data_IF_523888938226
#
_entry.id   IF_523888938226
#
_cell.length_a   1.000
_cell.length_b   1.000
_cell.length_c   1.000
_cell.angle_alpha   90.00
_cell.angle_beta   90.00
_cell.angle_gamma   90.00
#
_symmetry.space_group_name_H-M   'P 1'
#
loop_
_entity.id
_entity.type
_entity.pdbx_description
1 polymer ?
#
# COMPACT_ATOMS: atom_id res chain seq x y z
N UNK A 1 -37.83 11.75 -17.44
CA UNK A 1 -38.08 13.16 -17.36
C UNK A 1 -37.20 13.72 -19.15
N UNK A 2 -38.27 13.13 -19.78
CA UNK A 2 -38.13 13.79 -21.74
C UNK A 2 -37.85 15.78 -21.42
N UNK A 3 -36.48 16.36 -21.30
CA UNK A 3 -36.53 17.94 -21.59
C UNK A 3 -36.96 18.16 -23.33
N UNK A 4 -37.70 18.92 -23.23
CA UNK A 4 -37.59 19.41 -24.53
C UNK A 4 -36.31 20.34 -24.95
N UNK A 5 -35.39 20.38 -25.52
CA UNK A 5 -34.35 21.26 -25.81
C UNK A 5 -34.91 22.73 -26.15
N UNK A 6 -35.95 23.18 -25.55
CA UNK A 6 -36.15 24.44 -25.56
C UNK A 6 -35.09 25.75 -25.15
N UNK A 7 -34.69 25.50 -23.87
CA UNK A 7 -33.28 25.89 -23.17
C UNK A 7 -31.77 26.09 -23.87
N UNK A 8 -31.53 25.35 -24.96
CA UNK A 8 -30.18 25.26 -25.49
C UNK A 8 -30.19 26.20 -26.36
N UNK A 9 -28.25 26.52 -26.38
CA UNK A 9 -27.65 27.71 -27.32
C UNK A 9 -28.34 27.32 -28.98
N UNK A 10 -28.54 28.29 -29.78
CA UNK A 10 -28.93 27.51 -31.18
C UNK A 10 -27.49 26.80 -32.01
N UNK A 11 -26.47 27.64 -31.79
CA UNK A 11 -25.41 26.58 -32.36
C UNK A 11 -25.28 25.20 -31.97
N UNK A 12 -25.85 24.63 -30.48
CA UNK A 12 -26.22 23.29 -30.01
C UNK A 12 -27.08 22.79 -30.54
N UNK A 13 -28.57 23.33 -30.27
CA UNK A 13 -29.57 22.99 -31.16
C UNK A 13 -29.43 22.49 -32.44
N UNK A 14 -28.53 23.33 -33.33
CA UNK A 14 -27.78 22.94 -35.05
C UNK A 14 -27.21 21.62 -35.11
N UNK A 15 -26.14 21.50 -33.92
CA UNK A 15 -25.38 20.26 -34.18
C UNK A 15 -26.24 18.96 -33.77
N UNK A 16 -27.29 19.46 -32.80
CA UNK A 16 -28.76 17.58 -32.38
C UNK A 16 -29.23 17.41 -33.71
N UNK A 17 -29.68 18.36 -34.60
CA UNK A 17 -30.46 18.01 -35.43
C UNK A 17 -29.40 17.64 -36.51
N UNK A 18 -28.49 18.09 -36.97
CA UNK A 18 -27.60 17.28 -37.89
C UNK A 18 -27.51 15.48 -37.93
N UNK A 19 -27.25 15.53 -36.47
CA UNK A 19 -27.34 14.36 -36.10
C UNK A 19 -28.75 13.18 -35.75
N UNK A 20 -29.88 14.25 -36.15
CA UNK A 20 -31.15 13.77 -36.19
C UNK A 20 -31.46 13.32 -34.42
N UNK A 21 -31.16 14.01 -33.40
CA UNK A 21 -31.40 13.77 -32.20
C UNK A 21 -32.61 14.63 -31.68
N UNK A 22 -33.67 13.72 -31.11
CA UNK A 22 -34.79 14.90 -30.97
C UNK A 22 -34.98 14.58 -29.94
N UNK A 23 -34.53 14.12 -28.69
CA UNK A 23 -35.47 13.80 -27.40
C UNK A 23 -33.87 13.39 -26.43
N UNK A 24 -33.72 13.70 -25.40
CA UNK A 24 -33.17 13.37 -24.38
C UNK A 24 -33.56 12.72 -23.19
N UNK A 25 -33.36 11.76 -22.31
CA UNK A 25 -33.32 11.22 -21.08
C UNK A 25 -32.09 11.15 -20.19
N UNK A 26 -32.52 12.18 -19.08
CA UNK A 26 -31.27 11.82 -18.25
C UNK A 26 -31.19 10.44 -17.13
N UNK A 27 -29.94 10.00 -17.39
CA UNK A 27 -29.46 9.04 -16.39
C UNK A 27 -28.99 9.66 -15.04
N UNK A 28 -29.90 9.11 -14.17
CA UNK A 28 -29.41 9.88 -12.19
C UNK A 28 -29.34 8.88 -11.57
N UNK A 29 -27.82 9.48 -10.92
CA UNK A 29 -27.45 8.94 -9.75
C UNK A 29 -28.42 9.93 -8.20
N UNK A 30 -28.78 9.20 -7.75
CA UNK A 30 -29.60 10.09 -7.01
C UNK A 30 -30.00 11.23 -7.26
N UNK A 31 -29.19 12.26 -7.17
CA UNK A 31 -29.69 14.21 -7.69
C UNK A 31 -28.88 14.52 -8.56
N UNK A 32 -27.91 13.47 -8.73
CA UNK A 32 -26.98 13.98 -10.04
C UNK A 32 -27.58 13.36 -11.42
N UNK A 33 -26.83 14.07 -12.60
CA UNK A 33 -26.99 13.52 -13.62
C UNK A 33 -25.50 13.25 -13.79
N UNK A 34 -26.10 11.32 -13.99
CA UNK A 34 -24.71 10.52 -14.21
C UNK A 34 -23.92 10.64 -15.92
N UNK A 35 -25.57 10.86 -16.48
CA UNK A 35 -25.41 10.52 -18.02
C UNK A 35 -26.46 11.30 -18.82
N UNK A 36 -26.42 11.17 -20.32
CA UNK A 36 -27.78 10.94 -21.15
C UNK A 36 -27.94 10.18 -22.04
N UNK A 37 -28.85 9.73 -22.31
CA UNK A 37 -29.48 9.41 -23.82
C UNK A 37 -29.97 10.04 -24.58
N UNK A 38 -29.38 10.44 -25.92
CA UNK A 38 -29.40 10.83 -26.45
C UNK A 38 -30.32 9.94 -27.49
N UNK A 39 -31.62 10.09 -28.29
CA UNK A 39 -32.56 9.79 -28.93
C UNK A 39 -32.49 10.21 -30.36
N UNK A 40 -32.87 9.45 -31.60
CA UNK A 40 -32.83 10.24 -32.69
C UNK A 40 -33.97 9.79 -33.14
N UNK A 41 -34.33 10.09 -33.78
CA UNK A 41 -35.96 9.84 -34.48
C UNK A 41 -36.37 10.40 -35.68
N UNK A 42 -36.74 10.11 -37.06
CA UNK A 42 -37.55 10.79 -38.54
C UNK A 42 -37.32 11.84 -38.02
N UNK A 43 -37.62 13.07 -38.59
CA UNK A 43 -37.75 14.11 -38.87
C UNK A 43 -39.97 14.56 -39.18
N UNK A 44 -39.93 13.46 -39.86
CA UNK A 44 -41.49 13.72 -40.33
C UNK A 44 -42.14 13.22 -39.08
N UNK A 45 -41.76 12.20 -37.87
CA UNK A 45 -42.46 11.63 -36.74
C UNK A 45 -42.80 13.18 -35.64
N UNK A 46 -43.81 13.44 -35.56
CA UNK A 46 -44.67 14.59 -34.82
C UNK A 46 -44.17 14.61 -33.17
N UNK A 47 -44.15 13.61 -32.80
CA UNK A 47 -43.53 13.65 -31.17
C UNK A 47 -43.49 11.57 -30.83
N UNK A 48 -43.00 11.31 -29.19
CA UNK A 48 -43.17 10.33 -28.93
C UNK A 48 -44.48 10.00 -28.80
N UNK A 49 -44.82 8.42 -29.08
CA UNK A 49 -46.33 7.88 -28.53
C UNK A 49 -45.94 7.49 -26.61
N UNK A 50 -46.87 7.26 -26.18
CA UNK A 50 -46.93 7.40 -24.63
C UNK A 50 -46.53 5.83 -24.69
N UNK A 51 -46.44 4.91 -25.31
CA UNK A 51 -45.71 3.26 -25.02
C UNK A 51 -44.56 3.74 -25.68
N UNK A 52 -43.77 4.36 -26.16
CA UNK A 52 -42.08 5.04 -26.66
C UNK A 52 -41.59 5.70 -25.37
N UNK A 53 -42.22 6.89 -24.76
CA UNK A 53 -42.21 7.37 -23.26
C UNK A 53 -42.10 6.54 -22.71
N UNK A 54 -42.96 5.49 -22.28
CA UNK A 54 -43.00 4.50 -21.26
C UNK A 54 -41.76 3.60 -21.23
N UNK A 55 -41.49 3.09 -22.55
CA UNK A 55 -40.14 2.51 -22.99
C UNK A 55 -38.90 2.95 -22.63
N UNK A 56 -39.07 4.33 -22.94
CA UNK A 56 -37.58 5.22 -22.61
C UNK A 56 -37.16 5.25 -21.37
N UNK A 57 -38.61 5.63 -20.52
CA UNK A 57 -38.61 5.76 -18.87
C UNK A 57 -38.12 4.35 -18.46
N UNK A 58 -38.45 3.33 -18.57
CA UNK A 58 -38.05 2.26 -18.14
C UNK A 58 -36.96 1.61 -18.46
N UNK A 59 -36.17 1.75 -19.63
CA UNK A 59 -34.95 1.78 -20.09
C UNK A 59 -33.85 2.61 -19.27
N UNK A 60 -34.17 3.43 -19.55
CA UNK A 60 -33.31 4.99 -18.52
C UNK A 60 -32.98 5.00 -16.96
N UNK A 61 -34.77 4.11 -16.23
CA UNK A 61 -34.27 3.55 -14.91
C UNK A 61 -33.65 2.65 -14.45
N UNK A 62 -33.87 1.17 -16.02
CA UNK A 62 -32.57 0.13 -15.31
C UNK A 62 -31.24 0.48 -15.45
N UNK A 63 -30.73 1.48 -16.61
CA UNK A 63 -29.46 1.66 -17.18
C UNK A 63 -29.48 2.54 -16.16
N UNK A 64 -30.01 3.92 -15.17
CA UNK A 64 -29.51 4.69 -13.80
C UNK A 64 -28.75 3.54 -13.30
N UNK A 65 -29.94 2.40 -12.94
CA UNK A 65 -29.25 1.33 -11.71
C UNK A 65 -28.24 0.68 -11.99
N UNK A 66 -28.28 0.18 -13.52
CA UNK A 66 -27.07 -0.65 -13.85
C UNK A 66 -25.79 0.29 -13.72
N UNK A 67 -25.58 1.79 -14.13
CA UNK A 67 -24.86 2.56 -14.02
C UNK A 67 -24.04 2.67 -12.49
N UNK A 68 -25.26 3.21 -11.71
CA UNK A 68 -25.44 3.05 -10.11
C UNK A 68 -24.65 2.10 -9.38
N UNK A 69 -25.27 0.65 -10.04
CA UNK A 69 -23.93 -0.49 -9.46
C UNK A 69 -22.76 -1.18 -9.69
N UNK A 70 -22.70 -0.48 -11.15
CA UNK A 70 -21.35 -0.32 -11.49
C UNK A 70 -20.26 0.38 -10.51
N UNK A 71 -20.44 1.79 -10.15
CA UNK A 71 -19.83 3.04 -9.87
C UNK A 71 -19.54 2.30 -8.38
N UNK A 72 -20.75 1.50 -7.67
CA UNK A 72 -20.72 1.05 -6.21
C UNK A 72 -19.91 -0.13 -6.40
N UNK A 73 -19.39 -1.07 -7.33
CA UNK A 73 -18.75 -1.79 -7.17
C UNK A 73 -17.62 -1.40 -7.31
N UNK A 74 -17.17 -0.56 -7.91
CA UNK A 74 -16.16 -0.02 -8.76
C UNK A 74 -15.51 0.39 -7.48
N UNK A 75 -16.00 1.70 -6.67
CA UNK A 75 -15.57 1.81 -5.52
C UNK A 75 -15.31 0.62 -4.55
N UNK A 76 -16.42 -0.16 -4.08
CA UNK A 76 -15.72 -1.16 -3.09
C UNK A 76 -14.88 -1.63 -3.93
N UNK A 77 -14.39 -1.90 -5.16
CA UNK A 77 -13.11 -2.89 -5.43
C UNK A 77 -11.47 -2.24 -4.50
N UNK A 78 -11.84 -0.54 -5.45
CA UNK A 78 -10.81 0.16 -5.40
C UNK A 78 -10.47 -0.01 -3.47
N UNK A 79 -11.69 0.32 -2.61
CA UNK A 79 -10.98 0.51 -1.22
C UNK A 79 -11.04 -0.84 -0.47
N UNK A 80 -11.68 -2.02 -1.12
CA UNK A 80 -10.87 -3.10 -0.93
C UNK A 80 -9.07 -3.97 -1.45
N UNK A 81 -8.88 -2.68 -2.18
CA UNK A 81 -7.52 -2.69 -2.69
C UNK A 81 -6.71 -1.51 -2.55
N UNK A 82 -7.31 -0.79 -1.51
CA UNK A 82 -6.38 0.70 -1.63
C UNK A 82 -6.00 1.04 -0.03
N UNK A 83 -5.11 1.26 0.43
CA UNK A 83 -5.10 2.18 1.54
C UNK A 83 -5.99 3.45 1.64
N UNK A 84 -6.66 4.06 2.93
CA UNK A 84 -7.24 5.09 2.22
C UNK A 84 -6.36 6.13 2.66
N UNK A 85 -5.43 5.78 3.29
CA UNK A 85 -4.76 7.42 3.89
C UNK A 85 -3.88 7.82 2.39
N UNK A 86 -3.47 6.74 1.83
CA UNK A 86 -2.20 7.13 0.73
C UNK A 86 -2.63 7.19 -0.73
N UNK A 87 -3.91 6.26 -0.37
CA UNK A 87 -4.04 5.77 -1.99
C UNK A 87 -3.33 4.45 -2.96
N UNK A 88 -2.32 4.17 -2.43
CA UNK A 88 -1.47 3.14 -2.41
C UNK A 88 -2.06 1.74 -2.57
N UNK A 89 -1.67 0.50 -2.76
CA UNK A 89 -2.39 -0.52 -2.77
C UNK A 89 -2.06 -0.86 -1.19
N UNK A 90 -3.28 -1.70 -0.58
CA UNK A 90 -3.39 -1.80 0.42
C UNK A 90 -2.25 -3.27 0.87
N UNK A 91 -2.02 -3.63 2.33
CA UNK A 91 -1.00 -5.01 2.28
C UNK A 91 -1.82 -6.19 1.88
N UNK A 92 -2.87 -6.68 1.93
CA UNK A 92 -3.82 -7.57 1.58
C UNK A 92 -3.32 -7.87 -0.35
N UNK A 93 -4.09 -6.19 -0.76
CA UNK A 93 -3.93 -6.71 -2.03
C UNK A 93 -2.52 -7.07 -2.73
N UNK A 94 -1.46 -6.18 -2.36
CA UNK A 94 -0.01 -6.21 -2.71
C UNK A 94 0.61 -7.92 -2.10
N UNK A 95 -0.11 -8.59 -1.30
CA UNK A 95 0.51 -10.37 -1.21
C UNK A 95 -0.08 -10.49 -2.91
N UNK A 96 -1.28 -10.36 -3.00
CA UNK A 96 -2.36 -10.99 -4.31
C UNK A 96 -1.72 -10.65 -5.30
N UNK A 97 -0.81 -9.49 -5.46
CA UNK A 97 -0.32 -9.04 -6.77
C UNK A 97 0.93 -9.92 -6.90
N UNK A 98 1.69 -9.54 -5.34
CA UNK A 98 2.91 -10.24 -5.34
C UNK A 98 3.04 -11.60 -5.96
N UNK A 99 2.18 -12.10 -5.36
CA UNK A 99 1.99 -13.89 -5.89
C UNK A 99 1.67 -13.89 -7.50
N UNK A 100 0.67 -13.23 -7.95
CA UNK A 100 0.40 -13.10 -9.62
C UNK A 100 1.52 -12.91 -10.26
N UNK A 101 2.41 -11.82 -9.93
CA UNK A 101 3.83 -11.45 -10.79
C UNK A 101 4.59 -12.28 -10.84
N UNK A 102 5.01 -12.94 -9.14
CA UNK A 102 6.24 -14.35 -8.97
C UNK A 102 5.62 -15.22 -10.19
N UNK A 103 4.39 -15.84 -9.99
CA UNK A 103 4.21 -16.71 -11.00
C UNK A 103 4.03 -16.75 -12.84
N UNK A 104 4.06 -15.20 -13.05
CA UNK A 104 3.95 -15.00 -14.28
C UNK A 104 5.55 -14.47 -14.67
N UNK A 105 6.42 -14.28 -13.90
CA UNK A 105 7.58 -13.74 -13.97
C UNK A 105 8.69 -14.82 -13.53
N UNK A 106 8.32 -16.12 -14.04
CA UNK A 106 9.10 -17.44 -13.53
C UNK A 106 10.54 -16.95 -13.69
N UNK A 107 10.65 -16.75 -15.58
CA UNK A 107 11.86 -17.00 -15.76
C UNK A 107 12.63 -14.77 -15.64
N UNK A 108 11.59 -14.07 -15.82
CA UNK A 108 12.17 -12.83 -15.68
C UNK A 108 12.52 -12.48 -14.24
N UNK A 109 13.25 -11.49 -14.35
CA UNK A 109 14.09 -10.62 -12.98
C UNK A 109 12.47 -9.98 -12.32
N UNK A 110 12.38 -10.23 -10.83
CA UNK A 110 11.65 -9.28 -10.22
C UNK A 110 11.63 -9.23 -9.09
N UNK A 111 12.22 -7.75 -9.38
CA UNK A 111 12.67 -7.06 -8.07
C UNK A 111 11.79 -6.76 -6.76
N UNK A 112 11.83 -6.76 -5.38
CA UNK A 112 10.74 -6.37 -4.24
C UNK A 112 11.63 -5.29 -3.28
N UNK A 113 10.98 -4.35 -2.81
CA UNK A 113 11.44 -3.32 -2.25
C UNK A 113 10.94 -3.02 -0.76
N UNK A 114 11.54 -3.18 0.76
CA UNK A 114 10.55 -2.91 1.24
C UNK A 114 11.37 -1.27 1.95
N UNK A 115 10.62 0.02 2.18
CA UNK A 115 11.10 1.43 2.16
C UNK A 115 10.36 1.46 3.85
N UNK A 116 11.20 1.78 4.64
CA UNK A 116 10.23 1.87 6.40
C UNK A 116 10.83 3.34 6.54
N UNK A 117 10.45 3.92 6.70
CA UNK A 117 10.09 5.48 7.83
C UNK A 117 11.14 5.44 8.45
N UNK A 118 12.36 6.36 9.40
CA UNK A 118 12.98 6.09 10.03
C UNK A 118 12.65 7.26 11.21
N UNK A 119 12.72 6.70 12.38
CA UNK A 119 12.03 7.61 13.84
C UNK A 119 10.76 8.32 13.47
N UNK A 120 9.93 7.45 12.88
CA UNK A 120 8.61 8.40 12.90
C UNK A 120 7.10 8.55 13.47
N UNK A 121 7.72 7.64 15.09
CA UNK A 121 7.35 7.81 16.21
C UNK A 121 7.61 8.86 16.80
N UNK A 122 8.63 8.95 16.63
CA UNK A 122 9.71 10.48 17.22
C UNK A 122 9.16 12.09 16.35
N UNK A 123 9.14 11.63 15.02
CA UNK A 123 8.34 11.96 14.31
C UNK A 123 7.18 12.63 14.66
N UNK A 124 6.18 11.91 14.97
CA UNK A 124 5.27 12.09 15.57
C UNK A 124 5.15 13.32 16.83
N UNK A 125 6.06 12.69 17.59
CA UNK A 125 6.21 13.21 18.85
C UNK A 125 6.31 14.89 18.76
N UNK A 126 6.70 14.86 18.12
CA UNK A 126 7.77 16.27 18.13
C UNK A 126 6.05 16.98 17.14
N UNK A 127 6.12 16.44 15.84
CA UNK A 127 4.88 17.89 15.19
C UNK A 127 3.39 17.21 15.26
N UNK A 128 3.12 15.82 16.27
CA UNK A 128 1.96 15.66 15.73
C UNK A 128 1.71 14.53 15.07
N UNK A 129 0.76 13.85 15.08
CA UNK A 129 -0.03 12.45 13.95
C UNK A 129 -0.50 13.05 13.03
N UNK A 130 -1.16 14.68 12.96
CA UNK A 130 -1.39 15.10 11.45
C UNK A 130 -0.74 15.33 10.82
N UNK A 131 0.29 16.02 10.85
CA UNK A 131 1.76 16.22 10.34
C UNK A 131 2.33 14.65 10.02
N UNK A 132 2.70 13.94 10.59
CA UNK A 132 2.80 12.38 10.51
C UNK A 132 2.47 11.94 9.26
N UNK A 133 0.51 12.01 9.06
CA UNK A 133 -0.15 11.40 7.88
C UNK A 133 -0.12 11.98 6.84
N UNK A 134 0.46 13.37 6.87
CA UNK A 134 0.53 14.17 5.44
C UNK A 134 1.98 14.14 5.19
N UNK A 135 3.03 13.31 6.38
CA UNK A 135 4.15 13.29 5.34
C UNK A 135 4.00 11.64 5.20
N UNK A 136 3.56 10.60 5.26
CA UNK A 136 3.23 9.48 4.51
C UNK A 136 2.49 9.74 3.31
N UNK A 137 1.70 10.77 3.38
CA UNK A 137 0.78 10.76 2.30
C UNK A 137 1.76 11.47 1.12
N UNK A 138 2.87 12.70 1.53
CA UNK A 138 3.89 12.87 0.69
C UNK A 138 4.82 11.78 -0.05
N UNK A 139 4.91 11.13 1.24
CA UNK A 139 5.98 9.81 0.77
C UNK A 139 5.33 8.68 -0.77
N UNK A 140 4.36 8.82 -0.02
CA UNK A 140 3.57 7.84 -0.82
C UNK A 140 2.89 8.23 -2.34
N UNK A 141 3.28 9.54 -2.23
CA UNK A 141 3.03 10.68 -3.54
C UNK A 141 4.40 10.35 -4.51
N UNK A 142 5.52 10.31 -3.70
CA UNK A 142 6.86 10.41 -4.42
C UNK A 142 7.23 8.61 -4.50
N UNK A 143 6.95 7.87 -4.31
CA UNK A 143 6.96 6.37 -4.57
C UNK A 143 5.82 5.93 -5.71
N UNK A 144 4.99 6.74 -5.69
CA UNK A 144 3.95 6.22 -6.92
C UNK A 144 4.01 6.69 -8.41
N UNK A 145 4.70 8.15 -7.60
CA UNK A 145 5.46 8.78 -9.02
C UNK A 145 6.80 8.48 -9.39
N UNK A 146 7.27 8.07 -8.64
CA UNK A 146 8.69 6.73 -8.67
C UNK A 146 8.38 5.61 -9.41
N UNK A 147 7.68 4.92 -9.17
CA UNK A 147 7.50 3.89 -9.70
C UNK A 147 6.53 3.45 -10.87
N UNK A 148 5.34 4.76 -10.97
CA UNK A 148 4.96 4.79 -12.11
C UNK A 148 4.17 3.63 -12.78
N UNK A 149 4.15 3.17 -14.19
CA UNK A 149 3.63 2.43 -14.66
C UNK A 149 4.69 0.99 -14.60
N UNK A 150 5.90 1.10 -14.29
CA UNK A 150 7.03 0.06 -14.18
C UNK A 150 6.63 -1.12 -13.02
N UNK A 151 5.71 -1.22 -12.30
CA UNK A 151 5.64 -2.09 -10.91
C UNK A 151 4.42 -1.15 -10.08
N UNK A 152 4.56 -1.55 -8.71
CA UNK A 152 2.96 -1.67 -7.86
C UNK A 152 3.73 -0.82 -6.38
N UNK A 153 2.97 -0.46 -5.84
CA UNK A 153 3.60 0.62 -4.84
C UNK A 153 2.56 0.19 -3.51
N UNK A 154 2.37 -0.11 -2.85
CA UNK A 154 2.03 -0.93 -1.29
C UNK A 154 2.03 0.20 0.00
N UNK A 155 1.53 0.36 0.40
CA UNK A 155 1.30 0.59 1.93
C UNK A 155 1.37 -0.23 2.66
N UNK A 156 2.35 -0.80 3.34
CA UNK A 156 3.33 -2.33 3.58
C UNK A 156 2.59 -2.45 5.22
N UNK A 157 2.79 -1.70 6.10
CA UNK A 157 2.92 -1.14 7.27
C UNK A 157 2.73 0.60 7.63
N UNK A 158 2.40 0.53 9.09
CA UNK A 158 2.17 1.86 9.67
C UNK A 158 2.92 3.07 8.83
N UNK A 159 4.09 2.76 8.87
CA UNK A 159 5.44 3.49 8.19
C UNK A 159 6.64 2.66 7.58
N UNK A 160 5.56 1.64 6.78
CA UNK A 160 6.75 0.92 6.00
C UNK A 160 5.40 0.71 4.48
N UNK A 161 6.41 0.75 3.26
CA UNK A 161 5.98 0.96 2.23
C UNK A 161 6.61 -0.39 0.66
N UNK A 162 5.76 -0.81 0.46
CA UNK A 162 6.70 -1.80 -0.22
C UNK A 162 6.52 -1.58 -1.78
N UNK A 163 7.48 -1.61 -2.75
CA UNK A 163 7.62 -1.90 -4.46
C UNK A 163 7.90 -2.66 -4.65
N UNK A 164 6.82 -3.22 -5.62
CA UNK A 164 7.46 -4.31 -6.24
C UNK A 164 7.62 -4.03 -8.10
N UNK A 165 8.78 -4.48 -8.65
CA UNK A 165 9.10 -4.01 -10.14
C UNK A 165 9.16 -5.08 -10.75
N UNK A 166 8.06 -6.15 -11.46
CA UNK A 166 8.45 -6.72 -12.55
C UNK A 166 9.77 -6.64 -13.34
N UNK A 167 10.57 -7.55 -14.03
CA UNK A 167 11.83 -7.13 -14.95
C UNK A 167 12.39 -6.20 -14.55
N UNK A 168 12.90 -5.91 -13.51
CA UNK A 168 14.07 -5.39 -12.72
C UNK A 168 14.59 -5.98 -12.03
N UNK A 169 16.10 -5.64 -12.38
CA UNK A 169 17.05 -6.17 -12.05
C UNK A 169 17.94 -5.83 -10.29
N UNK A 170 18.58 -6.56 -9.72
CA UNK A 170 18.93 -5.90 -8.01
C UNK A 170 19.61 -4.41 -8.47
N UNK A 171 20.30 -4.09 -9.89
CA UNK A 171 20.83 -2.77 -9.67
C UNK A 171 19.83 -1.64 -10.21
N UNK A 172 18.83 -2.18 -10.89
CA UNK A 172 17.91 -1.29 -12.07
C UNK A 172 16.94 -0.74 -10.26
N UNK A 173 16.51 -1.64 -9.42
CA UNK A 173 15.56 -2.05 -8.43
C UNK A 173 16.55 -0.46 -7.37
N UNK A 174 17.42 -1.19 -7.45
CA UNK A 174 18.51 0.16 -6.04
C UNK A 174 18.85 1.66 -6.50
N UNK A 175 18.88 1.84 -8.27
CA UNK A 175 18.52 3.01 -8.53
C UNK A 175 17.81 3.68 -8.32
N UNK A 176 16.36 3.20 -8.49
CA UNK A 176 15.20 3.50 -8.49
C UNK A 176 14.58 3.52 -6.65
N UNK A 177 14.71 3.10 -5.94
CA UNK A 177 14.70 3.06 -4.57
C UNK A 177 15.58 4.18 -3.80
N UNK A 178 16.99 4.03 -4.28
CA UNK A 178 18.19 5.32 -4.16
C UNK A 178 17.52 6.81 -4.40
N UNK A 179 16.70 7.06 -5.91
CA UNK A 179 16.20 8.29 -6.47
C UNK A 179 15.00 8.47 -5.36
N UNK A 180 14.08 7.23 -5.00
CA UNK A 180 12.83 7.85 -4.29
C UNK A 180 13.59 8.30 -2.52
N UNK A 181 14.34 7.24 -1.98
CA UNK A 181 15.38 8.05 -0.76
C UNK A 181 15.77 9.14 -1.11
N UNK A 182 16.12 10.02 -2.12
CA UNK A 182 16.67 11.74 -2.61
C UNK A 182 15.41 12.25 -2.16
N UNK A 183 14.55 11.92 -2.93
CA UNK A 183 13.32 12.71 -2.97
C UNK A 183 12.85 12.72 -1.54
N UNK A 184 12.46 11.93 -0.87
CA UNK A 184 11.93 12.09 0.30
C UNK A 184 12.68 13.14 1.05
N UNK A 185 14.17 12.76 1.01
CA UNK A 185 15.43 13.58 2.11
C UNK A 185 14.96 15.26 1.43
N UNK A 186 14.93 15.44 0.28
CA UNK A 186 14.36 16.78 -0.34
C UNK A 186 12.73 17.40 0.60
N UNK A 187 12.14 16.23 0.03
CA UNK A 187 10.43 16.63 0.34
C UNK A 187 10.98 17.29 1.64
N UNK A 188 11.56 17.21 2.77
CA UNK A 188 11.29 17.47 3.99
C UNK A 188 12.12 18.28 4.09
N UNK A 189 13.38 18.60 3.50
CA UNK A 189 14.55 19.50 3.69
C UNK A 189 13.78 21.39 3.48
N UNK A 190 12.86 21.12 2.39
CA UNK A 190 12.22 22.61 1.40
C UNK A 190 11.44 22.87 3.19
N UNK A 191 10.77 22.23 4.26
CA UNK A 191 10.15 22.96 5.25
C UNK A 191 10.65 23.21 6.03
N UNK A 192 10.68 25.18 5.92
CA UNK A 192 11.71 26.05 6.67
C UNK A 192 11.12 26.03 7.96
N UNK A 193 10.12 25.84 7.91
CA UNK A 193 9.53 25.36 10.10
C UNK A 193 9.42 24.66 10.47
N UNK A 194 10.27 23.80 10.01
CA UNK A 194 11.05 22.11 10.88
C UNK A 194 12.33 21.93 11.00
N UNK A 195 12.76 22.88 12.24
CA UNK A 195 13.99 22.68 12.42
C UNK A 195 15.16 21.64 13.06
N UNK A 196 14.55 20.66 12.89
CA UNK A 196 14.88 19.94 14.25
C UNK A 196 14.95 17.87 13.51
N UNK A 197 14.66 17.89 12.34
CA UNK A 197 15.12 16.52 11.73
C UNK A 197 14.73 15.91 10.23
N UNK A 198 15.49 16.00 9.57
CA UNK A 198 14.82 15.31 7.95
C UNK A 198 14.28 14.18 8.01
N UNK A 199 13.42 14.04 7.17
CA UNK A 199 13.17 11.99 7.50
C UNK A 199 13.89 11.69 6.95
N UNK A 200 14.22 10.57 7.15
CA UNK A 200 14.72 9.74 6.38
C UNK A 200 14.13 8.06 5.92
N UNK A 201 15.07 6.96 5.23
CA UNK A 201 14.53 6.03 4.99
C UNK A 201 15.41 4.59 5.07
N UNK A 202 15.38 3.98 5.76
CA UNK A 202 15.96 2.50 5.59
C UNK A 202 15.31 1.61 4.53
N UNK A 203 15.98 1.23 3.63
CA UNK A 203 15.87 0.12 2.62
C UNK A 203 15.95 -1.00 2.95
N UNK A 204 15.48 -2.21 2.44
CA UNK A 204 15.61 -3.55 1.51
C UNK A 204 15.58 -4.31 0.60
N UNK A 205 16.09 -4.64 -0.40
CA UNK A 205 15.74 -5.13 -2.05
C UNK A 205 16.55 -6.33 -1.56
N UNK A 206 15.56 -7.29 -2.57
CA UNK A 206 16.20 -8.50 -3.03
C UNK A 206 15.17 -8.88 -4.61
N UNK A 207 15.41 -9.79 -5.57
CA UNK A 207 15.03 -9.80 -6.52
C UNK A 207 15.24 -11.55 -6.57
N UNK A 208 13.86 -12.25 -7.27
CA UNK A 208 14.52 -13.25 -8.25
C UNK A 208 14.19 -13.20 -9.46
N UNK A 209 14.79 -14.20 -10.06
CA UNK A 209 14.57 -16.23 -9.17
C UNK A 209 16.39 -15.41 -9.19
N UNK A 210 17.24 -14.65 -8.91
CA UNK A 210 18.86 -14.78 -8.40
C UNK A 210 19.11 -14.94 -6.89
N UNK A 211 18.20 -14.00 -5.93
CA UNK A 211 18.39 -14.33 -4.27
C UNK A 211 16.83 -15.15 -4.00
N UNK A 212 15.95 -15.23 -4.29
CA UNK A 212 14.97 -16.14 -3.81
C UNK A 212 14.08 -17.05 -5.10
N UNK A 213 13.74 -18.03 -4.24
CA UNK A 213 13.31 -19.11 -5.34
C UNK A 213 11.64 -19.11 -5.10
N UNK A 214 10.93 -18.23 -3.99
CA UNK A 214 9.81 -18.80 -4.12
C UNK A 214 9.70 -17.03 -3.09
N UNK A 215 7.90 -16.49 -3.01
CA UNK A 215 7.56 -15.35 -2.16
C UNK A 215 8.15 -15.57 -0.79
N UNK A 216 8.00 -16.28 -0.14
CA UNK A 216 8.77 -16.47 1.07
C UNK A 216 10.08 -15.78 1.94
N UNK A 217 10.79 -16.53 0.23
CA UNK A 217 12.24 -16.31 0.49
C UNK A 217 13.03 -15.04 0.03
N UNK A 218 11.66 -14.58 -0.90
CA UNK A 218 11.91 -12.89 -1.60
C UNK A 218 11.45 -11.80 -0.15
N UNK A 219 10.30 -12.32 0.59
CA UNK A 219 10.13 -11.28 1.36
C UNK A 219 11.30 -11.27 2.75
N UNK A 220 11.47 -12.61 3.06
CA UNK A 220 12.22 -12.77 4.13
C UNK A 220 13.89 -11.98 3.49
N UNK A 221 14.15 -12.15 2.67
CA UNK A 221 15.31 -11.27 2.32
C UNK A 221 15.48 -10.19 2.12
N UNK A 222 14.11 -9.69 1.82
CA UNK A 222 14.34 -8.01 1.60
C UNK A 222 13.95 -7.67 3.09
N UNK A 223 13.35 -7.66 4.03
CA UNK A 223 13.27 -7.90 5.63
C UNK A 223 14.78 -7.58 6.62
N UNK A 224 15.28 -8.69 6.30
CA UNK A 224 16.43 -9.23 6.37
C UNK A 224 17.56 -7.71 6.43
N UNK A 225 17.82 -7.28 5.00
CA UNK A 225 18.46 -6.11 4.40
C UNK A 225 17.51 -5.16 5.37
N UNK A 226 16.18 -4.38 5.48
CA UNK A 226 15.93 -3.81 5.88
C UNK A 226 16.54 -3.68 7.48
N UNK A 227 16.25 -4.83 7.99
CA UNK A 227 17.29 -5.07 9.11
C UNK A 227 18.15 -4.41 9.96
N UNK A 228 19.18 -5.19 8.82
CA UNK A 228 20.75 -4.98 8.72
C UNK A 228 20.96 -2.98 8.77
N UNK A 229 19.73 -2.25 7.97
CA UNK A 229 20.26 -0.90 7.44
C UNK A 229 19.61 -0.54 8.92
N UNK A 230 18.88 -0.92 9.70
CA UNK A 230 18.47 -0.38 11.03
C UNK A 230 19.60 -0.44 12.11
N UNK A 231 19.85 -1.59 11.80
CA UNK A 231 21.21 -1.71 12.88
C UNK A 231 22.64 -0.77 12.98
N UNK A 232 22.74 -0.35 11.56
CA UNK A 232 24.28 0.01 10.69
C UNK A 232 23.97 1.35 10.87
N UNK A 233 22.92 1.76 11.54
CA UNK A 233 22.67 3.68 11.82
C UNK A 233 21.52 4.22 10.80
N UNK A 234 20.89 3.52 10.43
CA UNK A 234 19.78 3.88 9.67
C UNK A 234 20.00 4.65 8.79
N UNK A 235 19.18 5.50 7.79
CA UNK A 235 19.38 6.25 6.32
C UNK A 235 20.17 5.41 5.19
N UNK A 236 19.73 4.24 4.75
CA UNK A 236 20.53 3.66 3.76
C UNK A 236 19.44 2.73 3.13
N UNK A 237 20.38 2.17 2.27
CA UNK A 237 19.50 0.25 1.39
C UNK A 237 20.52 -0.08 1.38
N UNK A 238 20.40 -1.54 1.38
CA UNK A 238 20.78 -2.43 1.79
C UNK A 238 20.16 -3.88 0.28
N UNK A 239 21.02 -4.10 -0.82
CA UNK A 239 20.63 -5.28 -1.71
C UNK A 239 21.08 -6.35 -0.96
N UNK A 240 20.08 -7.27 -0.95
CA UNK A 240 20.10 -8.40 -0.28
C UNK A 240 20.40 -9.43 -1.69
N UNK A 241 21.68 -10.35 -1.73
CA UNK A 241 22.28 -10.81 -2.86
C UNK A 241 23.38 -12.46 -1.94
N UNK A 242 23.73 -13.03 -2.87
CA UNK A 242 23.68 -14.34 -2.40
C UNK A 242 25.24 -14.42 -1.29
N UNK A 243 25.73 -13.31 -1.51
CA UNK A 243 27.32 -12.77 -0.87
C UNK A 243 27.00 -12.58 0.47
N UNK A 244 25.87 -11.22 0.50
CA UNK A 244 25.24 -10.74 1.65
C UNK A 244 24.59 -11.53 3.05
N UNK A 245 24.15 -12.98 2.68
CA UNK A 245 23.59 -13.66 3.14
C UNK A 245 24.65 -14.93 3.98
N UNK A 246 25.90 -15.10 3.01
CA UNK A 246 27.27 -15.73 3.50
C UNK A 246 27.90 -15.31 4.40
N UNK A 247 27.85 -13.78 4.04
CA UNK A 247 29.10 -12.90 5.01
C UNK A 247 28.35 -12.78 6.56
N UNK A 248 26.92 -12.79 6.33
CA UNK A 248 25.49 -12.35 7.53
C UNK A 248 25.64 -13.38 8.45
N UNK A 249 25.08 -14.81 8.05
CA UNK A 249 24.89 -16.35 8.34
C UNK A 249 25.68 -16.75 9.83
N UNK A 250 26.80 -16.46 9.62
CA UNK A 250 27.55 -16.05 11.14
C UNK A 250 27.23 -15.40 11.92
N UNK A 251 26.58 -13.88 11.47
CA UNK A 251 25.80 -12.72 12.17
C UNK A 251 24.79 -12.86 12.96
N UNK A 252 23.59 -13.39 12.27
CA UNK A 252 22.23 -13.74 11.80
C UNK A 252 22.12 -14.85 13.34
N UNK A 253 23.50 -15.72 13.42
CA UNK A 253 23.10 -16.33 14.75
C UNK A 253 23.78 -15.89 16.22
N UNK A 254 24.45 -15.22 15.61
CA UNK A 254 25.02 -14.56 16.84
C UNK A 254 24.22 -13.64 17.54
N UNK A 255 23.64 -12.24 16.43
CA UNK A 255 22.74 -11.25 16.98
C UNK A 255 21.26 -11.24 17.55
N UNK A 256 21.18 -12.63 16.56
CA UNK A 256 19.35 -13.12 17.22
C UNK A 256 20.31 -13.40 18.86
N UNK A 257 21.09 -14.16 19.50
CA UNK A 257 21.42 -14.46 20.63
C UNK A 257 21.54 -13.28 20.96
N UNK A 258 22.51 -12.50 20.59
CA UNK A 258 22.63 -10.86 21.11
C UNK A 258 21.37 -9.77 21.56
N UNK A 259 20.77 -10.00 20.67
CA UNK A 259 18.88 -8.96 20.67
C UNK A 259 18.08 -9.50 21.40
N UNK A 260 18.33 -10.96 21.86
CA UNK A 260 17.57 -11.38 23.47
C UNK A 260 18.33 -11.53 24.77
N UNK A 261 19.57 -11.25 24.67
CA UNK A 261 20.22 -10.36 25.67
C UNK A 261 20.20 -9.33 26.09
N UNK A 262 20.25 -8.12 25.24
CA UNK A 262 19.83 -7.14 25.14
C UNK A 262 18.22 -6.99 25.86
N UNK A 263 17.54 -7.40 25.13
CA UNK A 263 16.00 -7.37 25.75
C UNK A 263 15.72 -8.51 27.39
N UNK A 264 16.58 -9.06 27.39
CA UNK A 264 16.57 -10.53 28.83
C UNK A 264 16.51 -9.43 29.67
N UNK A 265 17.53 -8.24 29.89
CA UNK A 265 17.98 -7.21 31.14
C UNK A 265 16.47 -6.28 31.29
N UNK A 266 15.65 -5.91 30.09
CA UNK A 266 14.76 -5.10 29.87
C UNK A 266 13.36 -6.18 30.38
N UNK A 267 13.21 -7.35 30.34
CA UNK A 267 12.26 -7.85 30.33
C UNK A 267 12.46 -8.66 31.92
N UNK A 268 13.34 -8.91 31.69
CA UNK A 268 13.64 -9.31 33.87
C UNK A 268 13.11 -7.44 34.40
N UNK A 269 13.81 -6.40 34.04
CA UNK A 269 13.19 -5.14 34.85
C UNK A 269 12.21 -4.89 34.84
N UNK A 270 11.14 -5.55 33.64
CA UNK A 270 10.05 -4.98 33.61
C UNK A 270 9.08 -6.19 34.13
N UNK A 271 9.38 -7.32 34.43
CA UNK A 271 8.91 -8.83 35.06
C UNK A 271 8.94 -8.58 36.48
N UNK A 272 10.44 -7.66 36.90
CA UNK A 272 10.40 -7.68 38.41
C UNK A 272 9.86 -6.66 38.61
N UNK A 273 9.40 -5.64 38.13
CA UNK A 273 8.33 -4.17 38.10
C UNK A 273 6.97 -4.44 38.48
N UNK A 274 6.60 -5.84 37.55
CA UNK A 274 5.40 -5.80 37.72
C UNK A 274 4.81 -6.70 38.80
N UNK A 275 6.05 -7.61 38.74
CA UNK A 275 6.18 -8.60 40.63
C UNK A 275 6.05 -7.80 41.65
N UNK A 276 6.75 -6.60 41.76
CA UNK A 276 7.35 -5.81 42.67
C UNK A 276 5.46 -4.72 43.18
N UNK A 277 4.68 -4.92 42.03
CA UNK A 277 3.30 -4.33 42.23
C UNK A 277 2.28 -5.00 42.75
N UNK A 278 2.89 -6.54 42.39
CA UNK A 278 1.14 -7.82 43.11
C UNK A 278 2.46 -8.48 43.54
N UNK A 279 2.70 -8.67 44.58
CA UNK A 279 3.12 -9.45 45.79
C UNK A 279 2.22 -11.45 45.47
N UNK A 280 1.84 -11.52 44.49
CA UNK A 280 1.24 -12.45 44.51
C UNK A 280 1.77 -13.42 43.52
N UNK A 281 2.61 -12.17 42.11
CA UNK A 281 3.26 -12.71 40.94
C UNK A 281 4.79 -13.37 40.93
N UNK A 282 5.05 -12.64 41.90
CA UNK A 282 6.49 -13.08 42.06
C UNK A 282 7.15 -14.67 42.01
N UNK A 283 6.31 -15.21 42.41
CA UNK A 283 6.49 -16.80 42.26
C UNK A 283 6.01 -17.45 41.51
N UNK A 284 5.29 -17.23 40.96
CA UNK A 284 4.42 -17.79 39.41
C UNK A 284 5.16 -17.36 38.40
N UNK A 285 5.66 -16.20 38.15
CA UNK A 285 6.51 -16.11 36.97
C UNK A 285 8.17 -17.01 36.94
N UNK A 286 8.26 -16.99 38.06
CA UNK A 286 9.85 -18.21 38.28
C UNK A 286 9.53 -19.13 38.32
N UNK A 287 8.05 -19.71 38.48
CA UNK A 287 7.67 -21.26 38.22
C UNK A 287 7.78 -21.41 37.17
N UNK A 288 6.49 -20.92 36.05
CA UNK A 288 6.76 -20.87 35.06
C UNK A 288 7.35 -20.87 33.71
N UNK A 289 8.80 -20.13 34.62
CA UNK A 289 10.35 -20.51 33.94
C UNK A 289 10.66 -20.83 34.13
N UNK A 290 10.54 -21.78 35.39
CA UNK A 290 11.55 -23.09 35.54
C UNK A 290 10.89 -24.20 34.98
N UNK A 291 9.73 -24.61 35.11
CA UNK A 291 8.97 -25.54 34.09
C UNK A 291 8.75 -25.28 32.70
N UNK A 292 9.09 -24.71 31.91
CA UNK A 292 9.08 -24.03 30.66
C UNK A 292 10.66 -24.78 30.56
N UNK A 293 11.65 -24.38 31.04
CA UNK A 293 13.24 -24.74 30.99
C UNK A 293 13.45 -26.29 31.32
N UNK A 294 12.47 -26.55 32.13
CA UNK A 294 12.59 -28.19 32.29
C UNK A 294 11.48 -28.83 31.12
N UNK A 295 10.97 -28.45 30.77
CA UNK A 295 10.11 -29.33 29.34
C UNK A 295 10.95 -28.83 28.33
N UNK A 296 11.90 -27.80 27.70
CA UNK A 296 12.39 -27.66 26.82
C UNK A 296 13.69 -28.67 26.74
N UNK A 297 14.17 -28.83 28.05
CA UNK A 297 15.44 -30.21 28.16
C UNK A 297 14.81 -31.53 28.15
N UNK A 298 13.17 -31.84 29.17
CA UNK A 298 13.23 -32.90 28.73
C UNK A 298 12.50 -33.23 26.80
N UNK A 299 12.33 -32.46 26.01
CA UNK A 299 12.60 -31.99 24.71
C UNK A 299 13.57 -32.40 23.76
N UNK A 300 15.01 -31.82 24.42
CA UNK A 300 15.92 -32.14 23.33
C UNK A 300 16.29 -30.77 23.14
N UNK A 301 16.18 -29.47 23.51
CA UNK A 301 15.90 -27.94 23.15
C UNK A 301 17.42 -28.10 23.59
N UNK A 302 17.98 -27.18 22.84
CA UNK A 302 19.69 -26.54 23.09
C UNK A 302 19.14 -25.53 24.37
N UNK A 303 20.02 -25.58 25.47
CA UNK A 303 20.49 -24.30 26.06
C UNK A 303 20.15 -22.60 25.74
N UNK A 304 20.45 -22.59 24.27
CA UNK A 304 20.91 -21.36 23.38
C UNK A 304 19.10 -20.31 22.81
#
# INVERSE_FOLDING_TARGET
YTVEFKSMWESEKHQLDKKHIRYCAGLKDGDCLAGVILITAPSSKKGLVYDEVQLISSVTSVASIAIKNARLYEKACIEARTDEMTGLLNRKYFYEVLNEEFEKNKEASLALAIINVDDFKLYNQLYGVKEGDICLQQIAAIIRSSVGDSGYAARYGGKEFAVLLPKYDLFSARNLVESIAKQIFVMNNRRTDMKLKAVTVSAGISAAPYAARNVKELMENVDLAVYHVKHSGKNGIQVFDTMFRNNNAQGLTRDRAHIYREYETTIYALTAAIDAKDHYTFSHSNNVAYYATMLATALGMNED
#
